data_IF_373090654441
#
_entry.id   IF_373090654441
#
_cell.length_a   1.000
_cell.length_b   1.000
_cell.length_c   1.000
_cell.angle_alpha   90.00
_cell.angle_beta   90.00
_cell.angle_gamma   90.00
#
_symmetry.space_group_name_H-M   'P 1'
#
loop_
_entity.id
_entity.type
_entity.pdbx_description
1 polymer ?
#
# COMPACT_ATOMS: atom_id res chain seq x y z
N UNK A 1 18.79 -3.28 -1.26
CA UNK A 1 19.53 -4.16 -2.05
C UNK A 1 20.60 -4.74 -0.80
N UNK A 2 21.00 -4.25 -0.24
CA UNK A 2 21.40 -5.61 0.80
C UNK A 2 21.28 -7.05 1.27
N UNK A 3 20.16 -6.75 1.06
CA UNK A 3 19.15 -8.55 1.47
C UNK A 3 19.09 -9.08 0.12
N UNK A 4 19.81 -8.95 -1.15
CA UNK A 4 19.37 -9.34 -2.34
C UNK A 4 18.11 -8.86 -3.14
N UNK A 5 18.05 -8.09 -2.97
CA UNK A 5 16.90 -7.64 -3.81
C UNK A 5 17.41 -6.60 -4.77
N UNK A 6 17.15 -6.10 -6.17
CA UNK A 6 17.29 -4.91 -6.89
C UNK A 6 15.92 -3.94 -6.84
N UNK A 7 16.20 -2.78 -6.90
CA UNK A 7 14.85 -1.72 -6.52
C UNK A 7 14.48 -1.19 -7.71
N UNK A 8 13.63 -0.64 -8.01
CA UNK A 8 13.50 0.23 -9.58
C UNK A 8 12.45 0.68 -9.02
N UNK A 9 12.62 1.99 -9.05
CA UNK A 9 11.79 3.35 -8.87
C UNK A 9 11.64 4.21 -10.28
N UNK A 10 10.36 3.74 -10.88
CA UNK A 10 10.43 4.89 -11.82
C UNK A 10 9.48 6.19 -11.93
N UNK A 11 10.04 7.16 -12.65
CA UNK A 11 9.21 8.35 -12.55
C UNK A 11 7.44 7.68 -13.14
N UNK A 12 6.43 8.22 -12.93
CA UNK A 12 5.58 8.75 -12.95
C UNK A 12 4.79 9.73 -13.87
N UNK A 13 4.18 9.60 -15.12
CA UNK A 13 3.74 10.67 -15.94
C UNK A 13 2.13 10.57 -15.83
N UNK A 14 1.92 11.51 -15.74
CA UNK A 14 0.28 11.44 -15.06
C UNK A 14 -0.34 12.02 -16.43
N UNK A 15 -1.85 10.98 -16.29
CA UNK A 15 -2.90 11.76 -17.32
C UNK A 15 -3.87 12.60 -15.93
N UNK A 16 -4.48 13.57 -16.82
CA UNK A 16 -5.49 14.00 -15.65
C UNK A 16 -6.57 13.03 -15.48
N UNK A 17 -6.98 13.23 -14.34
CA UNK A 17 -8.38 12.02 -14.23
C UNK A 17 -8.02 10.46 -14.15
N UNK A 18 -6.79 10.12 -14.22
CA UNK A 18 -6.45 8.46 -14.34
C UNK A 18 -5.22 8.31 -13.31
N UNK A 19 -4.80 9.08 -11.89
CA UNK A 19 -3.71 8.86 -11.36
C UNK A 19 -3.77 7.17 -11.30
N UNK A 20 -4.23 6.54 -10.89
CA UNK A 20 -4.28 4.59 -11.05
C UNK A 20 -3.52 4.03 -11.90
N UNK A 21 -4.05 4.54 -13.48
CA UNK A 21 -3.39 4.20 -14.64
C UNK A 21 -2.65 4.21 -14.89
N UNK A 22 -1.83 5.69 -14.71
CA UNK A 22 -1.04 6.81 -14.78
C UNK A 22 0.23 6.04 -14.06
N UNK A 23 0.33 5.45 -13.29
CA UNK A 23 0.98 4.66 -12.33
C UNK A 23 0.99 3.12 -12.91
N UNK A 24 0.03 2.42 -13.83
CA UNK A 24 -0.10 1.52 -14.33
C UNK A 24 1.03 1.27 -15.81
N UNK A 25 0.43 2.23 -16.34
CA UNK A 25 1.13 2.53 -17.62
C UNK A 25 2.46 3.37 -17.56
N UNK A 26 2.98 3.52 -16.06
CA UNK A 26 5.05 3.93 -15.71
C UNK A 26 5.26 2.82 -15.32
N UNK A 27 4.82 2.08 -14.37
CA UNK A 27 5.59 1.12 -13.76
C UNK A 27 5.40 -0.17 -14.65
N UNK A 28 4.49 -0.86 -15.53
CA UNK A 28 4.72 -2.47 -16.21
C UNK A 28 5.74 -1.84 -17.28
N UNK A 29 6.04 -0.68 -18.16
CA UNK A 29 7.00 -0.63 -19.02
C UNK A 29 8.12 -0.79 -18.79
N UNK A 30 8.44 -0.15 -17.54
CA UNK A 30 9.71 0.20 -16.65
C UNK A 30 10.05 -1.17 -15.81
N UNK A 31 8.92 -2.00 -16.04
CA UNK A 31 9.23 -3.49 -15.13
C UNK A 31 9.63 -4.33 -16.33
N UNK A 32 9.22 -4.29 -17.66
CA UNK A 32 9.55 -5.06 -18.44
C UNK A 32 11.17 -4.61 -19.04
N UNK A 33 11.30 -3.05 -19.00
CA UNK A 33 12.73 -2.72 -19.15
C UNK A 33 13.93 -3.51 -18.49
N UNK A 34 13.13 -3.48 -16.80
CA UNK A 34 14.84 -4.00 -15.95
C UNK A 34 14.24 -5.51 -16.17
N UNK A 35 13.52 -6.54 -16.56
CA UNK A 35 13.39 -7.78 -16.88
C UNK A 35 14.59 -7.97 -18.20
N UNK A 36 14.04 -7.35 -19.12
CA UNK A 36 14.91 -7.58 -20.29
C UNK A 36 16.49 -6.83 -20.06
N UNK A 37 16.89 -6.75 -19.04
CA UNK A 37 18.41 -6.73 -18.69
C UNK A 37 19.06 -7.79 -18.33
N UNK A 38 18.32 -9.12 -17.93
CA UNK A 38 18.64 -10.40 -17.73
C UNK A 38 19.10 -10.02 -15.91
N UNK A 39 19.20 -9.24 -15.40
CA UNK A 39 19.08 -9.22 -14.28
C UNK A 39 18.44 -9.13 -12.71
N UNK A 40 16.98 -8.92 -13.50
CA UNK A 40 16.22 -9.92 -13.22
C UNK A 40 15.04 -10.86 -13.42
N UNK A 41 14.43 -11.46 -12.43
CA UNK A 41 13.35 -12.66 -12.55
C UNK A 41 11.75 -12.16 -12.34
N UNK A 42 11.68 -12.42 -13.75
CA UNK A 42 10.42 -11.84 -13.96
C UNK A 42 9.19 -12.08 -12.68
N UNK A 43 9.83 -13.65 -12.43
CA UNK A 43 8.87 -14.46 -11.48
C UNK A 43 9.10 -14.21 -10.05
N UNK A 44 9.82 -13.16 -9.67
CA UNK A 44 10.04 -12.92 -8.02
C UNK A 44 10.23 -11.24 -7.86
N UNK A 45 9.07 -11.10 -8.18
CA UNK A 45 8.72 -9.19 -8.55
C UNK A 45 7.74 -8.90 -7.16
N UNK A 46 7.94 -8.21 -6.29
CA UNK A 46 7.71 -7.68 -5.22
C UNK A 46 7.25 -6.22 -5.74
N UNK A 47 6.09 -5.56 -4.84
CA UNK A 47 5.51 -3.90 -4.98
C UNK A 47 5.63 -3.27 -3.65
N UNK A 48 5.80 -2.16 -3.49
CA UNK A 48 6.16 -1.47 -2.47
C UNK A 48 5.87 -0.05 -2.84
N UNK A 49 4.67 0.95 -1.51
CA UNK A 49 4.83 2.15 -1.64
C UNK A 49 4.02 2.49 -0.18
N UNK A 50 4.10 3.84 0.10
CA UNK A 50 3.76 4.09 0.64
C UNK A 50 2.81 5.44 0.69
N UNK A 51 1.76 5.95 1.65
CA UNK A 51 1.43 7.32 1.11
C UNK A 51 0.63 6.99 -0.24
N UNK A 52 0.50 7.51 -1.09
CA UNK A 52 0.51 8.06 -2.52
C UNK A 52 0.82 6.79 -3.14
N UNK A 53 2.21 6.14 -2.92
CA UNK A 53 2.39 5.28 -3.33
C UNK A 53 1.59 4.11 -2.35
N UNK A 54 1.32 3.53 -1.60
CA UNK A 54 0.21 3.25 -0.78
C UNK A 54 -0.97 3.15 -1.80
N UNK A 55 -1.47 4.02 -2.06
CA UNK A 55 -1.98 3.96 -3.43
C UNK A 55 -2.27 3.38 -4.41
N UNK A 56 -1.06 3.58 -4.54
CA UNK A 56 -0.69 3.12 -6.41
C UNK A 56 -0.56 1.56 -6.17
N UNK A 57 0.24 1.02 -5.08
CA UNK A 57 1.05 -0.14 -4.72
C UNK A 57 -0.75 -1.01 -4.73
N UNK A 58 -2.09 -0.67 -4.10
CA UNK A 58 -3.29 -0.99 -3.42
C UNK A 58 -3.83 -1.03 -4.98
N UNK A 59 -3.88 0.07 -5.92
CA UNK A 59 -4.45 0.25 -7.00
C UNK A 59 -3.69 -0.55 -8.28
N UNK A 60 -2.49 -1.12 -8.31
CA UNK A 60 -2.11 -1.63 -9.54
C UNK A 60 -2.13 -3.56 -9.23
N UNK A 61 -2.33 -3.75 -7.77
CA UNK A 61 -2.48 -5.56 -7.71
C UNK A 61 -3.89 -5.50 -8.08
N UNK A 62 -5.10 -4.56 -8.22
CA UNK A 62 -6.20 -5.18 -8.54
C UNK A 62 -6.52 -4.92 -10.37
N UNK A 63 -5.43 -4.44 -10.90
CA UNK A 63 -4.93 -4.18 -12.43
C UNK A 63 -3.97 -5.54 -12.86
N UNK A 64 -3.12 -5.80 -11.92
CA UNK A 64 -2.28 -6.61 -12.66
C UNK A 64 -1.94 -7.82 -11.64
N UNK A 65 -1.58 -8.94 -11.89
CA UNK A 65 -1.14 -10.20 -11.33
C UNK A 65 0.33 -10.23 -11.64
N UNK A 66 1.35 -9.37 -12.01
CA UNK A 66 2.71 -9.24 -12.35
C UNK A 66 3.74 -9.27 -11.24
N UNK A 67 3.04 -8.98 -9.91
CA UNK A 67 3.53 -8.88 -8.46
C UNK A 67 3.39 -10.24 -7.87
N UNK A 68 4.24 -10.96 -6.99
CA UNK A 68 4.13 -12.25 -6.49
C UNK A 68 3.62 -11.59 -4.80
N UNK A 69 4.42 -10.39 -4.33
CA UNK A 69 3.93 -10.00 -3.18
C UNK A 69 3.68 -8.34 -3.48
N UNK A 70 2.75 -7.81 -2.45
CA UNK A 70 2.68 -6.14 -2.42
C UNK A 70 2.90 -5.89 -1.05
N UNK A 71 3.28 -4.93 -0.64
CA UNK A 71 3.35 -3.81 0.53
C UNK A 71 2.93 -2.32 -0.03
N UNK A 72 1.74 -2.24 1.25
CA UNK A 72 1.41 -1.05 0.91
C UNK A 72 1.01 0.06 2.48
N UNK A 73 2.14 1.14 2.74
CA UNK A 73 1.87 1.42 3.80
C UNK A 73 0.96 2.62 3.64
N UNK A 74 0.02 3.06 4.63
CA UNK A 74 -0.93 4.05 4.80
C UNK A 74 -1.66 4.66 3.40
N UNK A 75 -2.38 3.42 2.78
CA UNK A 75 -2.85 3.74 1.73
C UNK A 75 -4.02 4.16 1.98
N UNK A 76 -4.18 5.06 0.64
CA UNK A 76 -5.59 5.85 -0.09
C UNK A 76 -6.33 4.69 -0.45
N UNK A 77 -7.55 4.37 -0.32
CA UNK A 77 -7.99 2.92 -1.09
C UNK A 77 -9.38 3.27 -1.84
N UNK A 78 -10.07 4.46 -1.13
CA UNK A 78 -11.63 4.94 -1.65
C UNK A 78 -10.86 6.69 -1.59
N UNK A 79 -10.69 7.02 -3.24
CA UNK A 79 -11.21 8.50 -2.83
C UNK A 79 -12.53 9.39 -3.11
N UNK A 80 -13.50 8.58 -3.07
CA UNK A 80 -14.77 9.53 -2.68
C UNK A 80 -15.02 9.75 -1.51
N UNK A 81 -14.69 8.83 -0.52
CA UNK A 81 -15.08 9.04 1.16
C UNK A 81 -13.32 9.87 1.73
N UNK A 82 -12.82 9.66 1.04
CA UNK A 82 -11.64 10.44 1.32
C UNK A 82 -11.53 11.98 1.33
N UNK A 83 -12.02 12.45 0.35
CA UNK A 83 -12.13 13.67 -0.64
C UNK A 83 -12.72 15.01 0.11
N UNK A 84 -13.86 14.41 1.29
CA UNK A 84 -13.99 15.79 1.88
C UNK A 84 -13.49 15.59 3.49
N UNK A 85 -12.61 14.51 3.68
CA UNK A 85 -11.99 14.40 4.89
C UNK A 85 -11.23 15.86 5.12
N UNK A 86 -10.78 15.95 6.90
CA UNK A 86 -9.77 16.72 7.21
C UNK A 86 -8.35 16.12 6.81
N UNK A 87 -7.09 16.99 6.16
CA UNK A 87 -6.29 16.20 6.46
C UNK A 87 -5.55 16.90 7.73
N UNK A 88 -5.61 16.19 8.77
CA UNK A 88 -5.37 16.78 10.49
C UNK A 88 -3.93 17.55 10.60
N UNK A 89 -3.41 16.48 9.91
CA UNK A 89 -1.61 17.02 10.34
C UNK A 89 -1.41 18.73 10.22
N UNK A 90 -2.05 19.10 9.23
CA UNK A 90 -2.45 20.52 8.77
C UNK A 90 -3.84 20.98 8.83
N UNK A 91 -4.72 20.91 9.17
CA UNK A 91 -6.06 20.70 9.53
C UNK A 91 -6.90 21.48 8.20
N UNK A 92 -6.02 20.69 6.79
CA UNK A 92 -6.64 21.62 5.52
C UNK A 92 -7.70 20.59 4.72
N UNK A 93 -8.47 21.01 4.13
CA UNK A 93 -9.22 19.87 3.47
C UNK A 93 -8.83 18.56 2.24
N UNK A 94 -9.00 17.57 2.22
CA UNK A 94 -7.94 16.95 1.59
C UNK A 94 -8.42 16.84 -0.04
N UNK A 95 -9.43 18.03 -0.48
CA UNK A 95 -9.87 18.29 -1.80
C UNK A 95 -8.62 18.75 -2.32
N UNK A 96 -7.47 19.80 -2.13
CA UNK A 96 -6.33 20.27 -2.67
C UNK A 96 -5.29 18.70 -3.41
N UNK A 97 -5.62 18.15 -2.09
CA UNK A 97 -4.66 17.03 -2.61
C UNK A 97 -5.19 16.10 -3.98
N UNK A 98 -6.40 16.14 -4.32
CA UNK A 98 -6.68 15.37 -5.21
C UNK A 98 -7.11 16.28 -6.41
N UNK A 99 -7.66 17.54 -6.55
CA UNK A 99 -7.67 18.61 -7.78
C UNK A 99 -6.16 18.86 -8.18
N UNK A 100 -5.51 19.81 -7.17
CA UNK A 100 -4.61 21.13 -7.15
C UNK A 100 -3.50 20.02 -7.42
N UNK A 101 -2.79 18.74 -6.47
CA UNK A 101 -1.69 18.13 -6.19
C UNK A 101 -1.86 17.03 -6.53
N UNK A 102 -1.55 15.72 -5.75
CA UNK A 102 -0.70 14.11 -6.15
C UNK A 102 -2.01 14.00 -7.54
N UNK A 103 -3.83 14.10 -6.78
CA UNK A 103 -4.74 13.26 -7.40
C UNK A 103 -4.74 13.69 -9.04
N UNK A 104 -4.75 14.91 -9.39
CA UNK A 104 -5.24 15.75 -10.66
C UNK A 104 -5.89 15.39 -11.20
N UNK A 105 -7.25 15.56 -10.87
CA UNK A 105 -8.64 15.48 -11.37
C UNK A 105 -9.00 16.66 -11.20
N UNK A 106 -9.94 16.60 -12.61
CA UNK A 106 -10.33 18.09 -12.99
C UNK A 106 -11.54 18.30 -12.10
N UNK A 107 -11.84 18.36 -11.09
CA UNK A 107 -13.20 18.93 -10.30
C UNK A 107 -12.96 17.74 -8.68
N UNK A 108 -14.74 17.61 -8.29
CA UNK A 108 -14.58 17.10 -7.29
C UNK A 108 -15.35 15.89 -7.19
N UNK A 109 -15.98 14.46 -6.64
CA UNK A 109 -16.81 13.62 -6.92
C UNK A 109 -17.77 13.65 -8.01
N UNK A 110 -18.36 14.93 -7.53
CA UNK A 110 -19.79 15.13 -8.15
C UNK A 110 -19.74 15.73 -9.49
N UNK A 111 -18.94 16.15 -9.91
CA UNK A 111 -18.46 16.96 -11.18
C UNK A 111 -17.76 15.42 -12.08
N UNK A 112 -17.20 14.64 -11.24
CA UNK A 112 -16.18 13.31 -12.26
C UNK A 112 -16.51 12.30 -11.15
N UNK A 113 -17.73 11.44 -11.33
CA UNK A 113 -17.68 10.45 -10.44
C UNK A 113 -17.24 8.96 -10.91
N UNK A 114 -17.13 8.95 -12.04
CA UNK A 114 -16.51 7.85 -12.77
C UNK A 114 -14.96 8.20 -12.41
N UNK A 115 -14.29 9.19 -12.60
CA UNK A 115 -13.09 9.22 -12.53
C UNK A 115 -12.09 8.56 -10.72
N UNK A 116 -13.09 9.25 -9.95
CA UNK A 116 -13.02 8.96 -8.97
C UNK A 116 -13.38 7.15 -8.60
N UNK A 117 -14.54 6.77 -8.65
CA UNK A 117 -14.72 5.31 -8.89
C UNK A 117 -13.45 4.73 -9.52
N UNK A 118 -13.15 4.52 -10.64
CA UNK A 118 -12.23 3.70 -11.82
C UNK A 118 -10.98 3.93 -10.91
N UNK A 119 -10.26 4.96 -10.00
CA UNK A 119 -9.24 5.22 -9.28
C UNK A 119 -9.58 4.99 -8.39
N UNK A 120 -10.49 4.31 -7.39
CA UNK A 120 -10.31 4.31 -5.66
C UNK A 120 -9.91 2.57 -5.83
N UNK A 121 -9.23 2.02 -4.91
CA UNK A 121 -8.35 0.16 -5.07
C UNK A 121 -9.91 -0.17 -4.71
N UNK A 122 -10.44 -0.20 -3.90
CA UNK A 122 -11.95 -0.33 -3.43
C UNK A 122 -13.04 -1.42 -4.24
N UNK A 123 -13.14 -0.36 -5.06
CA UNK A 123 -13.86 -1.22 -6.34
C UNK A 123 -13.79 -1.87 -6.84
N UNK A 124 -12.01 -2.22 -7.06
CA UNK A 124 -11.67 -3.26 -8.03
C UNK A 124 -11.27 -4.00 -6.87
N UNK A 125 -11.37 -4.51 -5.40
CA UNK A 125 -10.61 -5.65 -5.06
C UNK A 125 -10.68 -7.46 -5.60
N UNK A 126 -12.31 -7.16 -6.08
CA UNK A 126 -12.63 -8.83 -6.59
C UNK A 126 -11.27 -9.46 -7.65
N UNK A 127 -10.91 -8.55 -8.04
CA UNK A 127 -9.61 -8.43 -8.89
C UNK A 127 -8.29 -8.85 -8.28
N UNK A 128 -8.19 -8.75 -6.89
CA UNK A 128 -6.71 -8.56 -5.99
C UNK A 128 -6.36 -9.96 -6.30
N UNK A 129 -4.97 -10.49 -6.62
CA UNK A 129 -4.95 -11.76 -5.97
C UNK A 129 -3.33 -11.88 -5.15
N UNK A 130 -2.77 -11.12 -5.68
CA UNK A 130 -1.19 -10.68 -4.87
C UNK A 130 -1.28 -10.54 -3.41
N UNK A 131 -1.13 -11.43 -2.56
CA UNK A 131 -0.67 -11.32 -1.34
C UNK A 131 -0.30 -9.98 -0.39
N UNK A 132 -0.77 -9.06 -0.14
CA UNK A 132 -0.84 -7.71 0.62
C UNK A 132 -0.33 -7.69 1.92
N UNK A 133 0.55 -7.28 2.33
CA UNK A 133 0.73 -6.49 3.96
C UNK A 133 0.64 -4.89 3.88
N UNK A 134 -0.16 -4.82 4.67
CA UNK A 134 -0.78 -3.35 4.76
C UNK A 134 -0.31 -2.57 6.09
N UNK A 135 0.60 -1.50 5.67
CA UNK A 135 0.52 -0.56 7.19
C UNK A 135 -0.51 0.09 7.30
N UNK A 136 -1.08 0.92 8.59
CA UNK A 136 -1.99 1.67 9.07
C UNK A 136 -2.27 1.91 10.22
N UNK A 137 -1.44 3.23 10.41
CA UNK A 137 -1.79 3.65 11.77
C UNK A 137 -2.98 4.19 12.66
N UNK A 138 -3.72 4.00 13.73
CA UNK A 138 -4.83 4.99 14.40
C UNK A 138 -4.74 5.79 14.25
N UNK A 139 -3.65 7.06 14.32
CA UNK A 139 -3.19 7.91 14.69
C UNK A 139 -2.97 8.94 13.27
N UNK A 140 -3.45 8.82 12.38
CA UNK A 140 -2.94 8.68 10.52
C UNK A 140 -3.65 10.36 10.74
N UNK A 141 -2.82 11.28 10.61
CA UNK A 141 -3.52 12.55 9.69
C UNK A 141 -3.25 12.96 8.88
N UNK A 142 -2.34 12.17 8.26
CA UNK A 142 -2.57 12.50 6.32
C UNK A 142 -3.59 11.30 5.46
N UNK A 143 -3.69 10.29 6.05
CA UNK A 143 -4.69 9.39 5.02
C UNK A 143 -5.07 8.67 6.71
N UNK A 144 -6.69 8.66 6.29
CA UNK A 144 -7.46 8.46 7.81
C UNK A 144 -7.45 7.00 7.64
N UNK A 145 -7.28 6.42 9.08
CA UNK A 145 -7.08 4.74 9.64
C UNK A 145 -8.38 3.97 8.97
N UNK A 146 -9.60 4.54 8.30
CA UNK A 146 -10.85 4.07 8.09
C UNK A 146 -10.33 3.87 6.60
N UNK A 147 -9.57 4.72 5.81
CA UNK A 147 -9.30 3.56 4.19
C UNK A 147 -8.55 2.49 4.42
N UNK A 148 -7.46 2.29 5.53
CA UNK A 148 -6.85 0.85 5.90
C UNK A 148 -8.11 -0.22 6.23
N UNK A 149 -8.55 0.31 7.13
CA UNK A 149 -9.85 -0.85 7.45
C UNK A 149 -10.69 -0.64 6.55
N UNK A 150 -11.54 -0.40 5.62
CA UNK A 150 -12.55 0.05 4.76
C UNK A 150 -11.24 -1.23 3.79
N UNK A 151 -11.01 -1.15 3.47
CA UNK A 151 -9.59 -2.03 2.03
C UNK A 151 -9.84 -3.75 2.81
N UNK A 152 -8.73 -3.38 4.29
CA UNK A 152 -8.48 -4.46 5.09
C UNK A 152 -9.60 -5.42 4.89
N UNK A 153 -11.10 -5.18 5.46
CA UNK A 153 -12.50 -5.87 5.34
C UNK A 153 -12.55 -6.69 4.09
N UNK A 154 -12.71 -5.42 3.14
CA UNK A 154 -13.24 -6.17 1.72
C UNK A 154 -12.22 -7.18 1.29
N UNK A 155 -10.79 -6.98 1.32
CA UNK A 155 -10.24 -8.09 1.08
C UNK A 155 -11.03 -9.44 2.04
N UNK A 156 -10.59 -9.24 3.10
CA UNK A 156 -10.88 -10.26 3.84
C UNK A 156 -12.35 -11.12 3.92
N UNK A 157 -13.37 -9.63 3.37
CA UNK A 157 -14.79 -10.56 2.88
C UNK A 157 -14.68 -11.44 2.03
N UNK A 158 -13.75 -11.09 0.89
CA UNK A 158 -13.65 -11.76 -0.49
C UNK A 158 -12.40 -12.97 -0.54
N UNK A 159 -11.99 -13.18 0.70
CA UNK A 159 -10.71 -14.08 1.00
C UNK A 159 -9.72 -14.28 0.22
N UNK A 160 -9.12 -12.81 0.15
CA UNK A 160 -8.13 -12.28 -0.39
C UNK A 160 -7.15 -12.29 0.32
N UNK A 161 -5.54 -12.67 -0.24
CA UNK A 161 -4.39 -12.95 1.38
C UNK A 161 -3.99 -11.61 1.40
N UNK A 162 -4.76 -10.69 3.14
CA UNK A 162 -4.26 -9.69 3.13
C UNK A 162 -3.84 -9.94 4.91
N UNK A 163 -2.42 -8.86 4.66
CA UNK A 163 -2.28 -8.94 6.35
C UNK A 163 -2.42 -7.00 6.51
N UNK A 164 -3.40 -7.01 7.86
CA UNK A 164 -3.19 -5.74 8.49
C UNK A 164 -1.93 -5.59 9.93
N UNK A 165 -1.15 -3.90 9.48
CA UNK A 165 -0.08 -3.88 10.59
C UNK A 165 -0.05 -3.09 11.00
N UNK A 166 -0.21 -3.00 12.19
CA UNK A 166 -0.49 -1.30 13.25
C UNK A 166 -0.58 -1.18 13.98
N UNK A 167 0.62 0.17 13.96
CA UNK A 167 1.55 0.38 15.27
C UNK A 167 0.61 1.39 16.30
N UNK A 168 0.15 1.12 17.71
CA UNK A 168 -0.68 2.34 18.26
C UNK A 168 -0.41 3.40 18.43
N UNK A 169 -0.84 4.57 18.76
CA UNK A 169 -0.67 5.80 18.40
C UNK A 169 0.63 6.62 17.63
N UNK A 170 1.13 5.77 16.57
CA UNK A 170 1.48 6.31 15.23
C UNK A 170 0.62 6.76 14.24
N UNK A 171 1.63 7.60 14.13
CA UNK A 171 0.98 8.79 12.65
C UNK A 171 1.29 8.10 11.32
N UNK A 172 0.96 9.07 10.46
CA UNK A 172 1.34 8.64 8.52
C UNK A 172 2.55 7.95 8.68
N UNK A 173 3.24 8.13 9.00
CA UNK A 173 4.46 7.18 9.20
C UNK A 173 5.13 6.63 10.80
N UNK A 174 5.71 5.99 10.67
CA UNK A 174 6.49 5.36 11.83
C UNK A 174 7.22 6.52 12.93
N UNK A 175 7.33 7.00 14.03
CA UNK A 175 8.10 7.51 14.29
C UNK A 175 9.00 7.36 15.29
N UNK A 176 8.67 6.00 16.39
CA UNK A 176 9.47 5.33 17.35
C UNK A 176 10.44 4.56 16.15
N UNK A 177 11.57 4.57 16.82
CA UNK A 177 12.83 3.47 16.32
C UNK A 177 12.16 1.69 16.75
N UNK A 178 11.45 1.60 17.64
CA UNK A 178 11.55 0.43 17.86
C UNK A 178 10.49 -0.28 16.45
N UNK A 179 9.25 0.87 16.37
CA UNK A 179 8.32 0.00 15.30
C UNK A 179 8.82 0.33 14.40
N UNK A 180 9.60 1.46 13.68
CA UNK A 180 10.50 1.42 12.75
C UNK A 180 11.09 -0.13 12.18
N UNK A 181 12.14 -0.37 13.20
CA UNK A 181 12.84 -1.73 12.86
C UNK A 181 12.04 -3.00 12.80
N UNK A 182 10.65 -2.93 13.67
CA UNK A 182 10.26 -4.19 13.28
C UNK A 182 9.15 -4.41 12.47
N UNK A 183 8.54 -2.68 11.65
CA UNK A 183 7.87 -3.65 10.48
C UNK A 183 8.94 -3.57 9.01
N UNK A 184 10.48 -2.99 9.53
CA UNK A 184 11.36 -3.24 8.66
C UNK A 184 11.14 -4.66 8.22
N UNK A 185 11.81 -5.26 9.39
CA UNK A 185 11.98 -6.60 9.46
C UNK A 185 11.11 -7.68 8.95
N UNK A 186 9.53 -7.04 9.47
CA UNK A 186 8.20 -7.61 8.55
C UNK A 186 8.09 -8.03 6.97
N UNK A 187 8.94 -6.56 6.69
CA UNK A 187 8.44 -6.54 5.54
C UNK A 187 9.52 -7.09 4.91
N UNK A 188 10.59 -7.35 5.23
CA UNK A 188 11.69 -7.99 4.75
C UNK A 188 11.18 -9.63 4.96
N UNK A 189 10.95 -10.00 5.97
CA UNK A 189 10.19 -11.22 6.41
C UNK A 189 9.07 -11.74 5.35
N UNK A 190 8.27 -10.78 5.57
CA UNK A 190 7.14 -10.79 3.84
C UNK A 190 7.58 -10.99 2.52
N UNK A 191 8.30 -9.99 2.04
CA UNK A 191 9.15 -10.37 0.67
C UNK A 191 10.01 -11.23 0.68
N UNK A 192 10.51 -12.00 1.55
CA UNK A 192 11.92 -13.39 1.55
C UNK A 192 10.73 -14.63 1.83
N UNK A 193 9.49 -14.37 2.19
CA UNK A 193 8.39 -15.77 2.17
C UNK A 193 7.97 -16.01 0.50
N UNK A 194 7.70 -14.50 -0.22
CA UNK A 194 7.02 -14.77 -1.07
C UNK A 194 7.63 -15.33 -2.12
N UNK A 195 9.23 -13.82 -2.03
CA UNK A 195 9.73 -13.77 -3.02
C UNK A 195 11.16 -14.51 -3.74
N UNK A 196 11.42 -15.28 -2.48
CA UNK A 196 12.59 -16.56 -2.18
C UNK A 196 12.48 -17.16 -1.84
N UNK A 197 11.33 -18.16 -1.41
CA UNK A 197 10.41 -19.50 -0.51
C UNK A 197 10.87 -19.61 0.54
N UNK A 198 11.34 -18.45 1.49
CA UNK A 198 11.85 -18.79 3.18
C UNK A 198 10.37 -18.79 3.62
N UNK A 199 10.38 -20.03 4.41
CA UNK A 199 9.46 -20.35 5.75
C UNK A 199 8.70 -18.52 6.20
N UNK A 200 7.27 -19.07 5.96
CA UNK A 200 6.46 -18.40 7.17
C UNK A 200 6.63 -17.88 8.30
N UNK A 201 6.61 -16.56 8.83
CA UNK A 201 7.05 -16.35 10.37
C UNK A 201 5.77 -16.42 11.13
N UNK A 202 5.56 -16.83 12.18
CA UNK A 202 4.85 -16.97 13.31
C UNK A 202 3.69 -16.03 13.06
N UNK A 203 3.86 -14.82 13.01
CA UNK A 203 2.81 -13.71 13.28
C UNK A 203 2.34 -13.67 11.86
N UNK A 204 2.68 -14.03 10.57
CA UNK A 204 2.41 -13.82 9.50
C UNK A 204 0.96 -14.62 9.07
N UNK A 205 1.23 -16.53 9.81
CA UNK A 205 0.64 -17.57 9.62
C UNK A 205 -0.28 -17.43 10.71
N UNK A 206 -0.61 -16.68 11.94
CA UNK A 206 -1.29 -16.51 13.05
C UNK A 206 -1.69 -15.61 13.56
N UNK A 207 -1.21 -14.05 13.33
CA UNK A 207 -1.56 -12.73 13.60
C UNK A 207 -1.02 -13.02 14.98
N UNK A 208 -0.99 -11.53 15.47
CA UNK A 208 -0.81 -11.04 16.59
C UNK A 208 -2.23 -10.57 17.27
N UNK A 209 -2.71 -11.58 18.38
CA UNK A 209 -3.75 -11.15 19.25
C UNK A 209 -3.81 -9.48 19.13
N UNK A 210 -4.59 -8.60 19.65
CA UNK A 210 -4.51 -7.01 19.95
C UNK A 210 -4.08 -6.89 21.17
N UNK A 211 -4.70 -7.77 22.29
CA UNK A 211 -4.38 -7.69 23.97
C UNK A 211 -2.46 -8.27 24.24
N UNK A 212 -1.93 -8.73 22.89
CA UNK A 212 -0.53 -9.43 23.29
C UNK A 212 0.33 -8.43 22.38
N UNK A 213 -0.35 -7.30 22.08
CA UNK A 213 0.84 -6.63 21.01
C UNK A 213 1.81 -5.87 21.52
N UNK A 214 1.66 -5.39 22.99
CA UNK A 214 2.95 -4.38 23.81
C UNK A 214 3.70 -6.03 23.83
N UNK A 215 3.12 -6.88 24.50
CA UNK A 215 4.09 -8.75 24.76
C UNK A 215 5.16 -8.75 23.50
N UNK A 216 4.38 -8.88 22.61
CA UNK A 216 5.04 -9.33 21.65
C UNK A 216 5.85 -8.46 20.40
N UNK A 217 5.73 -6.68 20.84
CA UNK A 217 7.15 -6.48 20.34
C UNK A 217 8.11 -6.03 21.45
N UNK A 218 7.63 -6.68 22.79
CA UNK A 218 8.92 -6.51 23.73
C UNK A 218 9.93 -8.54 23.01
N UNK A 219 8.92 -9.38 22.79
CA UNK A 219 9.54 -10.14 22.83
C UNK A 219 10.55 -10.26 21.43
N UNK A 220 10.32 -8.97 20.22
CA UNK A 220 10.95 -8.92 19.14
C UNK A 220 12.07 -7.64 19.92
N UNK A 221 12.37 -7.76 20.60
CA UNK A 221 13.54 -6.35 20.62
C UNK A 221 14.51 -6.79 19.95
N UNK A 222 15.24 -5.43 19.37
CA UNK A 222 15.86 -6.11 18.12
C UNK A 222 17.29 -4.79 19.19
#
# INVERSE_FOLDING_TARGET
TSNGFAVLMPDIVYKMDDPGMSALWAVLPAVDAAVKTGVVDANKMGLHGHSWGGYQTSFLITQTNRFKAAAAGAPLTNMISMYDLIYWNSGGGNMSIFEASQGRFLGGPWENWDAYERNSPIYHVKNVQTPLLMLHNDKDGAVDFTQGIEYYNALRRLKKPVILVQYLGENHGLGKLENRKDYAVRMLEFFNHHLKGMAAPVWMEKGVPRLKLGDHLNERAF
#
